data_IF_434408139974
#
_entry.id   IF_434408139974
#
_cell.length_a   1.000
_cell.length_b   1.000
_cell.length_c   1.000
_cell.angle_alpha   90.00
_cell.angle_beta   90.00
_cell.angle_gamma   90.00
#
_symmetry.space_group_name_H-M   'P 1'
#
loop_
_entity.id
_entity.type
_entity.pdbx_description
1 polymer ?
#
# COMPACT_ATOMS: atom_id res chain seq x y z
N UNK A 1 -38.89 1.25 3.07
CA UNK A 1 -38.35 0.90 3.44
C UNK A 1 -36.91 1.42 3.38
N UNK A 2 -37.09 1.50 4.20
CA UNK A 2 -35.81 2.71 4.86
C UNK A 2 -34.82 2.43 4.59
N UNK A 3 -34.92 0.93 4.42
CA UNK A 3 -33.62 0.62 4.96
C UNK A 3 -32.53 0.41 3.89
N UNK A 4 -33.01 1.66 2.47
CA UNK A 4 -32.02 0.87 1.88
C UNK A 4 -30.84 2.18 2.19
N UNK A 5 -31.32 2.85 2.67
CA UNK A 5 -30.07 3.93 2.85
C UNK A 5 -29.20 2.99 4.02
N UNK A 6 -29.49 1.90 4.36
CA UNK A 6 -28.33 1.22 5.24
C UNK A 6 -28.19 0.11 4.76
N UNK A 7 -28.78 -0.73 4.24
CA UNK A 7 -28.68 -1.70 3.06
C UNK A 7 -28.08 -2.21 2.60
N UNK A 8 -26.99 -2.37 2.18
CA UNK A 8 -26.29 -2.91 1.18
C UNK A 8 -26.42 -4.02 1.06
N UNK A 9 -26.36 -4.66 -0.05
CA UNK A 9 -26.82 -5.83 -0.41
C UNK A 9 -25.09 -6.56 -0.73
N UNK A 10 -25.51 -8.01 -0.32
CA UNK A 10 -24.05 -8.83 -0.20
C UNK A 10 -23.34 -8.17 -1.76
N UNK A 11 -24.16 -8.09 -3.23
CA UNK A 11 -23.79 -8.04 -4.24
C UNK A 11 -23.05 -7.05 -4.51
N UNK A 12 -23.83 -5.77 -3.79
CA UNK A 12 -23.15 -4.60 -3.95
C UNK A 12 -21.78 -4.43 -3.05
N UNK A 13 -21.72 -4.98 -1.89
CA UNK A 13 -20.63 -5.14 -0.91
C UNK A 13 -19.67 -5.98 -1.87
N UNK A 14 -19.82 -7.39 -2.59
CA UNK A 14 -18.88 -7.90 -2.91
C UNK A 14 -18.36 -7.06 -4.18
N UNK A 15 -19.12 -5.94 -4.82
CA UNK A 15 -18.56 -5.35 -5.71
C UNK A 15 -17.33 -4.35 -5.27
N UNK A 16 -17.87 -3.86 -4.38
CA UNK A 16 -17.14 -2.40 -3.20
C UNK A 16 -15.92 -3.00 -2.81
N UNK A 17 -15.95 -4.23 -2.53
CA UNK A 17 -14.40 -5.16 -2.37
C UNK A 17 -13.41 -5.26 -3.42
N UNK A 18 -14.35 -5.59 -4.56
CA UNK A 18 -13.45 -5.77 -6.01
C UNK A 18 -12.92 -4.40 -6.24
N UNK A 19 -13.38 -3.67 -5.83
CA UNK A 19 -13.09 -1.96 -6.44
C UNK A 19 -11.58 -1.78 -5.97
N UNK A 20 -12.02 -2.20 -4.10
CA UNK A 20 -11.27 -1.85 -3.59
C UNK A 20 -9.45 -2.35 -3.67
N UNK A 21 -10.10 -3.74 -4.22
CA UNK A 21 -8.76 -4.49 -4.61
C UNK A 21 -8.16 -4.46 -5.60
N UNK A 22 -9.01 -3.78 -6.35
CA UNK A 22 -8.53 -3.00 -7.85
C UNK A 22 -7.64 -1.93 -7.42
N UNK A 23 -7.99 -0.87 -6.59
CA UNK A 23 -7.07 0.15 -6.36
C UNK A 23 -6.01 0.01 -6.00
N UNK A 24 -5.98 -1.11 -5.08
CA UNK A 24 -4.72 -1.20 -4.25
C UNK A 24 -3.77 -1.76 -5.61
N UNK A 25 -4.28 -2.92 -6.19
CA UNK A 25 -3.73 -3.53 -7.45
C UNK A 25 -2.92 -2.35 -7.99
N UNK A 26 -3.62 -1.00 -8.83
CA UNK A 26 -2.82 0.47 -9.31
C UNK A 26 -2.00 0.98 -8.59
N UNK A 27 -2.05 1.10 -6.82
CA UNK A 27 -1.49 1.38 -5.98
C UNK A 27 0.45 0.36 -6.15
N UNK A 28 0.30 -0.69 -6.04
CA UNK A 28 0.92 -1.76 -5.84
C UNK A 28 1.78 -1.78 -7.45
N UNK A 29 1.12 -1.63 -8.27
CA UNK A 29 1.87 -1.01 -10.14
C UNK A 29 2.60 -0.23 -9.51
N UNK A 30 2.38 0.66 -9.55
CA UNK A 30 2.97 1.71 -9.48
C UNK A 30 4.28 2.03 -8.17
N UNK A 31 3.65 1.79 -7.10
CA UNK A 31 4.62 1.55 -5.96
C UNK A 31 6.16 0.90 -6.37
N UNK A 32 5.85 -0.65 -6.92
CA UNK A 32 6.72 -1.78 -7.81
C UNK A 32 7.66 -0.74 -8.39
N UNK A 33 6.89 -0.36 -9.19
CA UNK A 33 7.86 0.58 -10.26
C UNK A 33 8.64 1.68 -9.49
N UNK A 34 8.14 2.65 -8.67
CA UNK A 34 9.11 3.41 -8.04
C UNK A 34 10.23 2.45 -7.10
N UNK A 35 10.02 1.28 -6.23
CA UNK A 35 10.89 1.02 -5.79
C UNK A 35 11.96 -0.09 -7.04
N UNK A 36 12.00 -0.25 -8.26
CA UNK A 36 12.49 -0.42 -9.13
C UNK A 36 13.68 0.26 -9.47
N UNK A 37 13.31 1.64 -9.53
CA UNK A 37 13.99 2.49 -10.15
C UNK A 37 14.68 3.08 -9.02
N UNK A 38 14.40 3.10 -7.90
CA UNK A 38 14.94 3.49 -6.72
C UNK A 38 16.14 2.53 -6.38
N UNK A 39 16.04 0.71 -6.26
CA UNK A 39 17.05 -0.14 -6.19
C UNK A 39 18.04 -0.27 -7.67
N UNK A 40 17.48 0.49 -8.86
CA UNK A 40 18.81 0.58 -9.85
C UNK A 40 19.43 2.17 -9.38
N UNK A 41 19.15 2.95 -8.50
CA UNK A 41 19.62 4.41 -8.11
C UNK A 41 20.78 3.93 -7.53
N UNK A 42 20.20 3.02 -6.46
CA UNK A 42 21.01 2.53 -5.44
C UNK A 42 22.34 1.62 -6.27
N UNK A 43 22.20 1.02 -7.31
CA UNK A 43 23.16 0.15 -7.55
C UNK A 43 24.15 0.63 -8.54
N UNK A 44 23.83 1.99 -9.22
CA UNK A 44 24.41 3.02 -9.68
C UNK A 44 25.21 3.79 -8.59
N UNK A 45 24.95 4.19 -8.00
CA UNK A 45 25.61 4.81 -6.84
C UNK A 45 26.64 4.10 -6.28
N UNK A 46 26.32 2.74 -5.78
CA UNK A 46 26.91 1.66 -5.18
C UNK A 46 28.36 1.41 -6.24
N UNK A 47 27.82 1.49 -7.75
CA UNK A 47 29.07 1.64 -8.68
C UNK A 47 29.92 2.42 -8.39
N UNK A 48 29.41 3.69 -8.39
CA UNK A 48 29.98 4.83 -8.99
C UNK A 48 30.97 5.36 -7.48
N UNK A 49 30.01 4.30 -6.12
CA UNK A 49 31.47 4.88 -5.07
C UNK A 49 32.22 3.40 -4.97
N UNK A 50 32.19 2.58 -5.37
CA UNK A 50 33.45 1.67 -5.72
C UNK A 50 34.23 2.55 -6.59
N UNK A 51 34.12 2.83 -8.16
CA UNK A 51 35.18 3.56 -8.87
C UNK A 51 35.57 4.62 -8.26
N UNK A 52 35.14 5.53 -7.37
CA UNK A 52 35.80 6.68 -6.83
C UNK A 52 36.61 6.17 -6.22
N UNK A 53 36.36 5.32 -4.84
CA UNK A 53 37.07 4.66 -3.91
C UNK A 53 38.43 3.72 -4.10
N UNK A 54 38.31 3.13 -5.48
CA UNK A 54 38.96 2.45 -6.42
C UNK A 54 39.96 3.24 -6.80
N UNK A 55 40.18 4.45 -7.49
CA UNK A 55 40.72 5.22 -8.00
C UNK A 55 41.60 6.07 -7.04
N UNK A 56 41.47 5.94 -5.58
CA UNK A 56 41.32 7.10 -5.03
C UNK A 56 41.40 8.55 -5.00
N UNK A 57 40.42 8.85 -6.05
CA UNK A 57 40.43 10.42 -6.29
C UNK A 57 39.45 10.81 -5.30
N UNK A 58 39.25 11.70 -4.89
CA UNK A 58 38.43 13.11 -4.07
C UNK A 58 38.36 12.74 -2.74
N UNK A 59 37.89 13.61 -2.22
CA UNK A 59 38.33 13.65 -0.52
C UNK A 59 37.54 12.65 -0.09
N UNK A 60 37.63 12.26 1.48
CA UNK A 60 36.93 11.36 1.87
C UNK A 60 35.45 11.11 2.31
N UNK A 61 35.67 12.90 2.39
CA UNK A 61 34.24 13.11 2.75
C UNK A 61 33.13 13.26 1.80
N UNK A 62 33.69 13.10 0.53
CA UNK A 62 32.60 12.72 -0.69
C UNK A 62 32.31 11.14 -0.59
N UNK A 63 33.21 10.45 -0.50
CA UNK A 63 33.24 8.99 -0.26
C UNK A 63 31.97 8.99 0.76
N UNK A 64 31.95 9.59 2.46
CA UNK A 64 31.12 9.37 3.39
C UNK A 64 30.07 9.50 3.02
N UNK A 65 29.70 10.97 1.70
CA UNK A 65 28.66 11.53 1.58
C UNK A 65 27.42 10.52 0.86
N UNK A 66 28.66 10.46 -0.19
CA UNK A 66 27.44 9.24 -1.15
C UNK A 66 27.36 7.75 -0.24
N UNK A 67 28.37 6.95 0.87
CA UNK A 67 28.09 6.13 1.25
C UNK A 67 26.20 6.71 2.29
N UNK A 68 26.74 7.97 3.07
CA UNK A 68 25.56 8.01 3.88
C UNK A 68 23.93 7.94 2.83
N UNK A 69 23.91 8.54 1.45
CA UNK A 69 23.05 8.46 0.39
C UNK A 69 22.39 7.17 -0.10
N UNK A 70 23.38 6.24 0.57
CA UNK A 70 23.04 5.27 0.11
C UNK A 70 22.63 4.55 0.59
N UNK A 71 22.81 4.49 1.97
CA UNK A 71 22.02 3.91 3.51
C UNK A 71 20.95 4.57 3.23
N UNK A 72 20.41 5.98 3.06
CA UNK A 72 19.39 6.47 3.59
C UNK A 72 18.46 5.89 2.16
N UNK A 73 18.39 5.31 0.89
CA UNK A 73 18.26 4.99 0.00
C UNK A 73 17.57 3.82 0.22
N UNK A 74 18.96 3.08 0.75
CA UNK A 74 18.15 1.56 1.09
C UNK A 74 16.97 1.36 2.38
N UNK A 75 17.40 2.51 2.92
CA UNK A 75 16.14 2.55 3.79
C UNK A 75 14.93 2.88 3.99
N UNK A 76 15.31 3.67 2.51
CA UNK A 76 13.59 3.93 1.92
C UNK A 76 13.09 2.67 0.95
N UNK A 77 13.85 1.93 0.39
CA UNK A 77 13.76 0.75 -0.54
C UNK A 77 13.28 -0.23 0.59
N UNK A 78 13.30 -0.03 2.34
CA UNK A 78 13.01 -1.47 2.88
C UNK A 78 11.76 -0.81 3.38
N UNK A 79 11.81 0.64 3.87
CA UNK A 79 10.11 0.72 3.81
C UNK A 79 8.94 0.91 2.84
N UNK A 80 9.42 0.52 1.64
CA UNK A 80 8.58 0.83 0.51
C UNK A 80 8.34 -0.41 -0.18
N UNK A 81 9.22 -1.58 0.48
CA UNK A 81 8.84 -3.08 0.17
C UNK A 81 8.05 -3.16 1.21
N UNK A 82 7.91 -2.90 2.55
CA UNK A 82 7.18 -3.02 3.45
C UNK A 82 5.40 -2.42 3.22
N UNK A 83 5.63 -1.46 2.83
CA UNK A 83 4.30 -0.72 2.29
C UNK A 83 3.92 -1.38 1.04
N UNK A 84 4.26 -2.16 0.01
CA UNK A 84 3.75 -3.24 -0.99
C UNK A 84 3.63 -4.11 0.07
N UNK A 85 4.02 -4.80 0.63
CA UNK A 85 3.84 -6.12 1.62
C UNK A 85 2.41 -5.83 2.04
N UNK A 86 1.90 -5.00 2.74
CA UNK A 86 1.03 -4.40 3.24
C UNK A 86 -0.16 -3.80 2.29
N UNK A 87 0.04 -3.51 0.82
CA UNK A 87 -0.92 -3.14 0.15
C UNK A 87 -1.61 -3.91 -0.65
N UNK A 88 -0.29 -5.10 -0.45
CA UNK A 88 -0.22 -6.58 -1.37
C UNK A 88 -1.53 -7.50 -0.34
N UNK A 89 -1.20 -7.70 1.06
CA UNK A 89 -2.23 -8.38 1.88
C UNK A 89 -3.58 -7.89 1.98
N UNK A 90 -4.03 -6.63 2.04
CA UNK A 90 -4.89 -5.88 1.93
C UNK A 90 -5.76 -6.42 0.77
N UNK A 91 -5.03 -6.53 -0.21
CA UNK A 91 -5.81 -6.05 -1.67
C UNK A 91 -6.11 -7.85 -1.50
N UNK A 92 -5.60 -8.45 -1.22
CA UNK A 92 -5.81 -10.38 -0.95
C UNK A 92 -6.76 -10.41 -0.28
N UNK A 93 -7.18 -9.78 1.14
CA UNK A 93 -8.47 -9.75 2.09
C UNK A 93 -9.35 -8.92 1.27
N UNK A 94 -9.31 -8.02 0.80
CA UNK A 94 -10.62 -7.78 -0.03
C UNK A 94 -11.15 -8.84 -1.35
N UNK A 95 -10.05 -9.38 -1.83
CA UNK A 95 -10.84 -10.07 -3.11
C UNK A 95 -10.76 -11.30 -2.06
N UNK A 96 -10.67 -11.77 -1.33
CA UNK A 96 -11.09 -13.10 -0.86
C UNK A 96 -12.94 -12.53 -0.11
N UNK A 97 -12.84 -11.33 1.05
CA UNK A 97 -14.53 -11.06 1.11
C UNK A 97 -15.45 -11.08 -0.52
N UNK A 98 -14.63 -10.83 -1.42
CA UNK A 98 -15.51 -10.00 -2.76
C UNK A 98 -15.83 -12.02 -2.81
N UNK A 99 -15.19 -12.90 -3.07
CA UNK A 99 -15.33 -14.04 -3.33
C UNK A 99 -16.51 -14.67 -2.20
N UNK A 100 -16.21 -14.14 -0.99
CA UNK A 100 -17.03 -15.22 0.04
C UNK A 100 -18.43 -14.19 0.13
N UNK A 101 -18.43 -13.56 -0.09
CA UNK A 101 -19.92 -12.64 -0.31
C UNK A 101 -20.71 -12.89 -1.94
N UNK A 102 -20.07 -13.23 -2.93
CA UNK A 102 -20.28 -13.48 -4.03
C UNK A 102 -20.90 -15.08 -3.69
N UNK A 103 -20.33 -15.67 -2.96
CA UNK A 103 -20.77 -17.38 -2.18
C UNK A 103 -21.84 -17.12 -1.46
N UNK A 104 -22.18 -16.17 -0.87
CA UNK A 104 -23.20 -15.86 0.16
C UNK A 104 -22.94 -15.54 1.49
N UNK A 105 -22.14 -15.79 1.45
CA UNK A 105 -21.35 -15.75 2.73
C UNK A 105 -20.78 -13.90 3.71
N UNK A 106 -20.59 -13.85 4.91
CA UNK A 106 -20.11 -12.59 5.11
C UNK A 106 -21.35 -11.43 4.94
N UNK A 107 -21.35 -10.91 5.41
CA UNK A 107 -22.08 -9.31 5.32
C UNK A 107 -21.29 -7.97 5.84
N UNK A 108 -22.11 -6.76 5.47
CA UNK A 108 -21.72 -5.79 6.21
C UNK A 108 -20.20 -5.04 6.91
N UNK A 109 -21.15 -6.22 8.16
CA UNK A 109 -20.17 -6.37 9.49
C UNK A 109 -18.80 -7.09 9.28
N UNK A 110 -18.92 -7.87 8.81
CA UNK A 110 -17.88 -8.74 8.01
C UNK A 110 -16.40 -7.83 7.79
N UNK A 111 -17.20 -7.19 6.66
CA UNK A 111 -16.17 -6.11 5.48
C UNK A 111 -15.92 -5.12 6.68
N UNK A 112 -16.43 -4.42 7.76
CA UNK A 112 -16.03 -3.24 8.72
C UNK A 112 -15.43 -4.02 9.68
N UNK A 113 -15.36 -5.28 10.14
CA UNK A 113 -13.95 -6.06 10.72
C UNK A 113 -13.01 -5.85 10.16
N UNK A 114 -13.12 -6.35 8.60
CA UNK A 114 -11.43 -6.43 8.21
C UNK A 114 -11.20 -5.70 8.02
N UNK A 115 -11.59 -4.59 7.54
CA UNK A 115 -11.76 -2.61 7.74
C UNK A 115 -10.81 -2.37 9.12
N UNK A 116 -11.78 -2.56 10.45
CA UNK A 116 -10.65 -2.07 11.19
C UNK A 116 -9.81 -3.13 11.66
N UNK A 117 -9.53 -4.24 11.20
CA UNK A 117 -8.26 -4.94 11.54
C UNK A 117 -7.20 -5.03 10.95
N UNK A 118 -7.13 -4.76 9.65
CA UNK A 118 -6.01 -3.99 8.53
C UNK A 118 -5.74 -2.65 8.73
N UNK A 119 -6.87 -1.64 9.52
CA UNK A 119 -6.53 0.08 9.11
C UNK A 119 -7.08 0.29 7.94
N UNK A 120 -7.65 -0.30 7.25
CA UNK A 120 -7.99 -0.11 5.81
C UNK A 120 -7.94 1.39 5.77
N UNK A 121 -8.73 1.84 6.16
CA UNK A 121 -8.77 3.55 6.16
C UNK A 121 -7.08 4.60 5.76
N UNK A 122 -6.80 3.62 6.20
CA UNK A 122 -5.36 4.69 6.18
C UNK A 122 -4.66 4.14 4.80
N UNK A 123 -4.80 3.56 4.21
CA UNK A 123 -5.02 3.17 2.92
C UNK A 123 -5.24 3.32 1.67
N UNK A 124 -6.42 4.41 1.52
CA UNK A 124 -7.31 4.90 0.91
C UNK A 124 -7.58 6.49 1.44
N UNK A 125 -8.54 7.30 0.27
CA UNK A 125 -8.49 8.44 1.03
C UNK A 125 -9.84 8.40 1.96
N UNK A 126 -10.43 9.45 3.38
CA UNK A 126 -10.98 9.38 3.72
C UNK A 126 -12.50 8.88 3.39
N UNK A 127 -12.68 8.97 2.58
CA UNK A 127 -13.94 8.29 2.40
C UNK A 127 -14.53 6.90 1.63
N UNK A 128 -13.10 6.76 1.17
CA UNK A 128 -12.76 5.87 0.22
C UNK A 128 -13.93 3.99 0.36
N UNK A 129 -13.36 3.78 2.08
CA UNK A 129 -13.83 2.69 2.84
C UNK A 129 -14.76 3.20 3.55
N UNK A 130 -15.84 2.07 3.40
CA UNK A 130 -16.97 1.85 4.41
C UNK A 130 -16.60 2.36 5.71
N UNK A 131 -15.73 1.98 6.46
CA UNK A 131 -15.42 2.53 7.48
C UNK A 131 -15.17 3.63 7.18
N UNK A 132 -14.38 4.18 6.81
CA UNK A 132 -13.82 5.37 7.01
C UNK A 132 -15.42 6.45 6.69
N UNK A 133 -16.44 5.99 5.52
CA UNK A 133 -17.75 6.67 5.47
C UNK A 133 -18.43 6.72 7.09
N UNK A 134 -18.30 5.50 7.93
CA UNK A 134 -18.86 5.69 8.67
C UNK A 134 -18.30 6.48 10.04
N UNK A 135 -17.33 6.68 10.15
CA UNK A 135 -16.44 6.94 11.10
C UNK A 135 -16.87 8.66 10.53
N UNK A 136 -16.24 9.14 9.36
CA UNK A 136 -16.67 10.53 8.87
C UNK A 136 -18.66 11.05 9.48
N UNK A 137 -19.47 10.00 9.49
CA UNK A 137 -20.51 10.25 9.54
C UNK A 137 -20.60 11.25 10.92
N UNK A 138 -19.97 9.88 11.98
CA UNK A 138 -19.93 10.51 13.20
C UNK A 138 -19.82 11.86 13.55
N UNK A 139 -18.70 12.42 12.79
CA UNK A 139 -18.16 13.68 13.18
C UNK A 139 -19.42 14.72 13.13
N UNK A 140 -20.36 14.38 12.66
CA UNK A 140 -21.17 15.73 13.19
C UNK A 140 -22.06 15.93 14.33
#
# INVERSE_FOLDING_TARGET
MSDDAGDISRAELAEYCRTQAAILAGHLDQRSAELSDLLEEIEQDTANARTTLTEGSGPETEAEATIAEIEAKQARAQAEQAAIDDYRTLAEGYTDLAEQLAEGSGDLETVLEFEIDTDAPTYFDAETTILGVATGEDRD
#
